data_IF_447679421682
#
_entry.id   IF_447679421682
#
_cell.length_a   1.000
_cell.length_b   1.000
_cell.length_c   1.000
_cell.angle_alpha   90.00
_cell.angle_beta   90.00
_cell.angle_gamma   90.00
#
_symmetry.space_group_name_H-M   'P 1'
#
loop_
_entity.id
_entity.type
_entity.pdbx_description
1 polymer ?
#
# COMPACT_ATOMS: atom_id res chain seq x y z
N UNK A 1 13.38 -2.29 -23.92
CA UNK A 1 14.20 -2.71 -24.21
C UNK A 1 14.78 -3.83 -23.63
N UNK A 2 15.58 -4.96 -23.63
CA UNK A 2 16.24 -5.69 -23.57
C UNK A 2 16.27 -6.81 -21.36
N UNK A 3 15.34 -7.44 -21.18
CA UNK A 3 15.98 -7.97 -20.16
C UNK A 3 17.30 -7.70 -19.45
N UNK A 4 16.62 -7.21 -18.12
CA UNK A 4 17.38 -7.19 -16.82
C UNK A 4 17.45 -8.84 -15.96
N UNK A 5 18.34 -9.50 -16.49
CA UNK A 5 18.35 -11.34 -16.31
C UNK A 5 19.19 -11.98 -16.49
N UNK A 6 20.05 -12.82 -15.96
CA UNK A 6 20.84 -13.91 -16.94
C UNK A 6 21.95 -13.66 -17.14
N UNK A 7 21.88 -12.73 -18.11
CA UNK A 7 23.15 -13.30 -18.90
C UNK A 7 24.54 -12.27 -19.31
N UNK A 8 24.37 -11.12 -18.54
CA UNK A 8 25.38 -9.81 -18.71
C UNK A 8 26.77 -10.41 -18.03
N UNK A 9 27.69 -10.39 -18.54
CA UNK A 9 29.09 -10.49 -17.90
C UNK A 9 29.24 -9.15 -16.87
N UNK A 10 29.82 -9.57 -15.78
CA UNK A 10 30.05 -8.42 -14.61
C UNK A 10 30.83 -7.40 -15.36
N UNK A 11 31.64 -7.29 -16.11
CA UNK A 11 33.00 -6.66 -17.24
C UNK A 11 32.21 -5.46 -17.87
N UNK A 12 31.08 -6.31 -18.57
CA UNK A 12 30.66 -5.33 -19.59
C UNK A 12 28.93 -4.68 -18.60
N UNK A 13 28.79 -4.76 -17.87
CA UNK A 13 27.51 -4.03 -17.07
C UNK A 13 28.34 -3.08 -16.07
N UNK A 14 29.78 -3.24 -15.58
CA UNK A 14 30.62 -2.05 -15.44
C UNK A 14 30.60 -0.84 -16.15
N UNK A 15 31.16 -1.97 -17.65
CA UNK A 15 31.29 -0.95 -18.18
C UNK A 15 30.04 0.22 -18.62
N UNK A 16 29.55 -0.82 -19.29
CA UNK A 16 27.94 0.20 -19.36
C UNK A 16 27.37 1.07 -18.19
N UNK A 17 28.01 0.80 -17.35
CA UNK A 17 27.45 1.84 -16.31
C UNK A 17 28.62 3.19 -15.83
N UNK A 18 29.89 2.71 -16.09
CA UNK A 18 30.97 3.88 -16.29
C UNK A 18 31.04 4.77 -17.26
N UNK A 19 30.33 4.43 -18.62
CA UNK A 19 29.69 4.94 -19.90
C UNK A 19 29.07 6.03 -19.37
N UNK A 20 27.88 5.39 -18.84
CA UNK A 20 26.66 6.43 -18.27
C UNK A 20 27.03 7.00 -17.17
N UNK A 21 27.75 7.16 -16.28
CA UNK A 21 28.59 7.71 -15.38
C UNK A 21 29.65 9.30 -16.15
N UNK A 22 30.34 8.93 -17.05
CA UNK A 22 30.51 9.49 -17.34
C UNK A 22 30.00 10.92 -18.69
N UNK A 23 29.02 10.15 -19.01
CA UNK A 23 27.81 10.88 -20.07
C UNK A 23 27.17 11.91 -18.46
N UNK A 24 27.05 11.54 -17.48
CA UNK A 24 26.24 12.66 -16.33
C UNK A 24 27.30 13.57 -15.90
N UNK A 25 29.13 13.52 -16.26
CA UNK A 25 29.70 14.22 -15.77
C UNK A 25 30.10 13.77 -14.48
N UNK A 26 30.20 12.49 -14.05
CA UNK A 26 30.67 11.97 -12.44
C UNK A 26 31.89 11.34 -13.26
N UNK A 27 33.01 11.81 -12.38
CA UNK A 27 34.10 11.01 -12.76
C UNK A 27 34.24 9.58 -12.17
N UNK A 28 35.15 8.67 -12.79
CA UNK A 28 35.27 7.35 -12.83
C UNK A 28 36.06 6.78 -11.27
N UNK A 29 35.58 6.74 -9.90
CA UNK A 29 36.48 6.40 -9.03
C UNK A 29 37.01 5.24 -9.41
N UNK A 30 37.85 4.70 -8.58
CA UNK A 30 38.74 3.31 -8.86
C UNK A 30 38.35 2.71 -9.54
N UNK A 31 39.08 1.72 -9.84
CA UNK A 31 39.08 0.42 -10.40
C UNK A 31 38.69 -0.72 -9.46
N UNK A 32 37.23 -0.93 -9.13
CA UNK A 32 37.28 -2.31 -7.91
C UNK A 32 37.37 -3.64 -8.76
N UNK A 33 38.39 -4.50 -8.41
CA UNK A 33 38.71 -5.47 -8.97
C UNK A 33 37.91 -6.08 -8.62
N UNK A 34 37.23 -6.84 -9.73
CA UNK A 34 36.14 -7.84 -9.55
C UNK A 34 37.12 -9.12 -9.57
N UNK A 35 36.77 -10.27 -8.26
CA UNK A 35 37.31 -11.52 -8.21
C UNK A 35 36.94 -12.62 -9.64
N UNK A 36 38.27 -13.06 -9.89
CA UNK A 36 37.92 -13.72 -10.89
C UNK A 36 37.34 -15.07 -11.23
N UNK A 37 36.67 -15.46 -9.85
CA UNK A 37 35.40 -16.43 -9.06
C UNK A 37 34.15 -15.52 -9.45
N UNK A 38 34.08 -14.47 -9.50
CA UNK A 38 32.76 -14.37 -9.81
C UNK A 38 32.48 -13.52 -8.60
N UNK A 39 31.06 -12.34 -8.83
CA UNK A 39 30.29 -12.14 -7.83
C UNK A 39 29.53 -13.12 -7.21
N UNK A 40 29.29 -13.83 -5.88
CA UNK A 40 28.32 -14.46 -5.62
C UNK A 40 27.01 -14.06 -5.91
N UNK A 41 25.96 -14.86 -6.50
CA UNK A 41 24.77 -14.86 -6.72
C UNK A 41 24.16 -13.77 -5.50
N UNK A 42 23.37 -12.73 -5.65
CA UNK A 42 22.75 -12.28 -4.81
C UNK A 42 21.24 -13.16 -3.99
N UNK A 43 21.79 -13.17 -3.06
CA UNK A 43 20.74 -14.89 -2.69
C UNK A 43 19.32 -13.72 -2.88
N UNK A 44 18.45 -14.60 -3.46
CA UNK A 44 17.08 -14.26 -3.59
C UNK A 44 16.06 -13.61 -2.62
N UNK A 45 16.46 -11.99 -2.55
CA UNK A 45 15.62 -11.79 -1.29
C UNK A 45 14.35 -11.74 -1.03
N UNK A 46 13.33 -12.43 -1.68
CA UNK A 46 11.98 -13.15 -1.01
C UNK A 46 12.48 -14.10 -0.61
N UNK A 47 13.51 -15.38 -0.90
CA UNK A 47 13.60 -17.20 -0.26
C UNK A 47 14.57 -16.21 0.80
N UNK A 48 15.54 -15.51 1.27
CA UNK A 48 16.00 -15.07 2.50
C UNK A 48 14.99 -15.00 3.35
N UNK A 49 14.41 -13.44 2.96
CA UNK A 49 13.27 -13.28 3.77
C UNK A 49 12.51 -14.03 4.46
N UNK A 50 11.99 -15.33 3.42
CA UNK A 50 10.84 -16.05 4.18
C UNK A 50 11.99 -17.36 4.99
N UNK A 51 13.34 -17.70 4.90
CA UNK A 51 13.92 -17.96 5.48
C UNK A 51 14.85 -17.55 6.43
N UNK A 52 14.86 -16.49 6.87
CA UNK A 52 15.30 -15.90 7.73
C UNK A 52 13.58 -15.42 8.98
N UNK A 53 12.80 -15.51 8.66
CA UNK A 53 11.28 -15.79 9.31
C UNK A 53 10.83 -17.20 9.54
N UNK A 54 11.38 -17.77 9.07
CA UNK A 54 11.21 -19.10 9.52
C UNK A 54 12.71 -19.61 11.13
N UNK A 55 13.35 -18.97 10.72
CA UNK A 55 14.35 -19.45 11.41
C UNK A 55 13.89 -18.45 12.57
N UNK A 56 13.60 -17.27 12.58
CA UNK A 56 12.61 -16.08 13.96
C UNK A 56 11.44 -16.57 14.38
N UNK A 57 10.87 -17.30 13.51
CA UNK A 57 9.37 -17.49 13.68
C UNK A 57 9.02 -18.12 15.25
N UNK A 58 10.20 -18.70 15.87
CA UNK A 58 10.41 -19.10 17.51
C UNK A 58 10.34 -18.17 18.48
N UNK A 59 9.28 -17.74 18.84
CA UNK A 59 9.09 -16.72 19.82
C UNK A 59 10.11 -17.53 21.56
N UNK A 60 10.12 -18.48 21.51
CA UNK A 60 10.90 -19.63 22.46
C UNK A 60 11.89 -19.34 22.31
N UNK A 61 12.63 -19.12 21.02
CA UNK A 61 14.16 -19.10 20.61
C UNK A 61 14.92 -17.96 21.26
N UNK A 62 15.81 -18.35 22.18
CA UNK A 62 16.86 -17.24 22.58
C UNK A 62 17.91 -17.00 21.18
N UNK A 63 17.83 -15.78 20.97
CA UNK A 63 18.83 -15.04 20.05
C UNK A 63 20.13 -15.28 20.57
N UNK A 64 20.87 -15.00 19.68
CA UNK A 64 22.55 -15.95 20.00
C UNK A 64 22.38 -14.45 21.01
N UNK A 65 23.32 -14.52 22.31
CA UNK A 65 23.53 -13.56 23.07
C UNK A 65 24.78 -12.79 22.24
N UNK A 66 24.14 -11.66 21.47
CA UNK A 66 25.71 -10.92 21.18
C UNK A 66 26.07 -9.84 21.85
N UNK A 67 27.11 -10.16 22.75
CA UNK A 67 27.60 -9.42 24.14
C UNK A 67 28.50 -8.95 23.25
N UNK A 68 27.60 -7.55 23.86
CA UNK A 68 28.32 -6.18 23.16
C UNK A 68 30.04 -6.45 23.80
N UNK A 69 31.06 -6.16 22.42
CA UNK A 69 32.58 -6.37 22.89
C UNK A 69 32.70 -5.30 24.39
N UNK A 70 33.40 -5.54 24.99
CA UNK A 70 33.43 -5.53 26.64
C UNK A 70 32.25 -5.44 27.77
N UNK A 71 32.54 -6.80 28.82
CA UNK A 71 32.97 -7.05 30.15
C UNK A 71 31.50 -6.94 30.47
N UNK A 72 30.73 -6.33 30.07
CA UNK A 72 29.01 -5.85 30.75
C UNK A 72 27.91 -6.98 30.78
N UNK A 73 28.59 -7.54 29.99
CA UNK A 73 27.26 -8.71 28.81
C UNK A 73 26.26 -9.32 29.97
N UNK A 74 26.92 -9.42 31.24
CA UNK A 74 25.74 -10.14 31.96
C UNK A 74 24.96 -9.31 32.78
N UNK A 75 25.19 -8.17 33.09
CA UNK A 75 23.98 -7.28 33.37
C UNK A 75 23.16 -6.61 32.17
N UNK A 76 23.58 -6.32 31.06
CA UNK A 76 22.83 -6.18 30.11
C UNK A 76 21.96 -6.97 29.56
N UNK A 77 22.23 -8.67 29.92
CA UNK A 77 21.26 -9.45 29.79
C UNK A 77 20.18 -9.51 30.88
N UNK A 78 20.50 -9.74 31.91
CA UNK A 78 19.60 -9.27 33.48
C UNK A 78 18.71 -8.38 33.27
N UNK A 79 19.40 -7.20 32.83
CA UNK A 79 18.64 -5.83 32.27
C UNK A 79 17.62 -5.87 31.01
N UNK A 80 18.01 -6.79 30.56
CA UNK A 80 17.11 -7.10 29.14
C UNK A 80 16.15 -8.19 29.89
N UNK A 81 16.67 -9.45 30.32
CA UNK A 81 15.31 -10.06 31.45
C UNK A 81 14.29 -9.22 31.82
N UNK A 82 14.98 -8.09 32.94
CA UNK A 82 13.98 -7.67 33.81
C UNK A 82 13.16 -6.69 33.25
N UNK A 83 13.52 -6.01 32.36
CA UNK A 83 12.66 -5.06 31.37
C UNK A 83 12.24 -5.98 30.51
N UNK A 84 12.23 -7.15 30.05
CA UNK A 84 11.33 -8.01 29.29
C UNK A 84 10.06 -8.45 30.17
N UNK A 85 10.45 -8.98 31.27
CA UNK A 85 9.43 -9.12 32.31
C UNK A 85 8.32 -8.37 33.06
N UNK A 86 8.95 -6.88 33.37
CA UNK A 86 8.14 -5.97 33.46
C UNK A 86 7.19 -4.97 32.65
N UNK A 87 7.93 -4.98 31.15
CA UNK A 87 7.23 -4.41 30.48
C UNK A 87 6.13 -4.70 29.21
N UNK A 88 6.67 -6.29 29.14
CA UNK A 88 5.95 -7.13 28.24
C UNK A 88 4.70 -6.85 28.15
N UNK A 89 4.00 -6.76 29.68
CA UNK A 89 2.12 -6.47 29.79
C UNK A 89 2.05 -5.04 29.14
N UNK A 90 2.53 -3.98 29.74
CA UNK A 90 2.58 -2.55 28.58
C UNK A 90 2.67 -2.97 27.11
N UNK A 91 4.16 -3.93 26.82
CA UNK A 91 3.99 -3.61 24.87
C UNK A 91 2.80 -4.44 24.65
N UNK A 92 2.00 -5.72 25.22
CA UNK A 92 1.08 -6.06 24.82
C UNK A 92 -0.07 -5.50 24.53
N UNK A 93 0.14 -4.41 26.03
CA UNK A 93 -1.41 -3.74 25.87
C UNK A 93 -1.31 -2.36 25.05
N UNK A 94 -0.14 -1.78 24.69
CA UNK A 94 -0.22 -0.81 23.73
C UNK A 94 -0.21 -1.81 22.46
N UNK A 95 0.45 -2.60 21.82
CA UNK A 95 0.12 -3.04 20.91
C UNK A 95 -1.49 -3.66 20.71
N UNK A 96 -2.04 -4.09 21.58
CA UNK A 96 -3.82 -4.61 21.19
C UNK A 96 -4.22 -3.31 21.38
N UNK A 97 -4.04 -1.98 21.85
CA UNK A 97 -4.74 -0.82 21.51
C UNK A 97 -4.48 -0.70 20.51
N UNK A 98 -3.44 -0.59 19.93
CA UNK A 98 -2.86 0.02 18.71
C UNK A 98 -3.69 -0.90 17.54
N UNK A 99 -4.02 -2.13 17.96
CA UNK A 99 -5.04 -3.18 16.51
C UNK A 99 -6.15 -2.66 16.61
N UNK A 100 -7.02 -2.65 17.83
CA UNK A 100 -8.12 -2.22 17.86
C UNK A 100 -8.35 -0.91 17.42
N UNK A 101 -7.38 -0.42 17.41
CA UNK A 101 -7.36 1.21 16.97
C UNK A 101 -7.54 1.22 15.33
N UNK A 102 -6.19 0.16 14.65
CA UNK A 102 -6.32 0.65 13.16
C UNK A 102 -7.53 -0.64 12.74
N UNK A 103 -7.74 -1.39 13.43
CA UNK A 103 -9.61 -2.06 13.19
C UNK A 103 -10.72 -0.57 12.74
N UNK A 104 -10.77 -0.19 14.25
CA UNK A 104 -11.84 1.06 13.92
C UNK A 104 -11.45 1.82 12.66
N UNK A 105 -10.01 2.05 12.46
CA UNK A 105 -10.00 3.20 11.68
C UNK A 105 -10.36 2.33 9.95
N UNK A 106 -9.82 1.52 9.84
CA UNK A 106 -10.16 0.25 8.72
C UNK A 106 -11.79 0.46 8.41
N UNK A 107 -12.79 0.29 9.74
CA UNK A 107 -14.22 -0.23 9.69
C UNK A 107 -14.66 1.29 9.43
N UNK A 108 -14.35 2.68 10.09
CA UNK A 108 -14.13 3.94 9.58
C UNK A 108 -14.09 3.72 8.24
N UNK A 109 -12.88 4.01 7.45
CA UNK A 109 -12.74 4.49 5.82
C UNK A 109 -13.69 3.49 5.17
N UNK A 110 -14.15 2.15 5.44
CA UNK A 110 -15.05 1.19 4.41
C UNK A 110 -16.26 1.62 4.82
N UNK A 111 -16.65 2.12 5.52
CA UNK A 111 -18.01 2.93 5.83
C UNK A 111 -18.00 4.24 5.10
N UNK A 112 -16.96 5.27 5.48
CA UNK A 112 -17.27 6.29 4.10
C UNK A 112 -17.40 6.09 3.01
N UNK A 113 -16.13 4.85 2.37
CA UNK A 113 -16.29 4.58 0.79
C UNK A 113 -17.56 4.47 0.46
N UNK A 114 -18.64 3.71 1.14
CA UNK A 114 -19.56 3.29 0.86
C UNK A 114 -20.78 4.08 0.66
N UNK A 115 -20.66 5.13 1.30
CA UNK A 115 -21.37 6.57 1.59
C UNK A 115 -20.92 7.19 0.47
N UNK A 116 -19.38 7.18 -0.30
CA UNK A 116 -19.12 8.02 -1.10
C UNK A 116 -19.60 7.59 -2.54
N UNK A 117 -19.42 6.22 -2.70
CA UNK A 117 -20.20 5.65 -3.68
C UNK A 117 -21.59 5.80 -3.79
N UNK A 118 -22.69 5.74 -2.77
CA UNK A 118 -23.99 6.03 -2.47
C UNK A 118 -24.11 7.05 -3.18
N UNK A 119 -23.56 8.33 -2.42
CA UNK A 119 -23.71 9.70 -2.65
C UNK A 119 -23.49 10.54 -4.62
N UNK A 120 -22.13 9.56 -5.13
CA UNK A 120 -22.00 9.55 -6.07
C UNK A 120 -23.52 8.91 -7.15
N UNK A 121 -23.76 7.79 -6.43
CA UNK A 121 -24.63 7.17 -7.46
C UNK A 121 -26.47 8.09 -7.61
N UNK A 122 -26.34 8.91 -6.45
CA UNK A 122 -27.45 9.35 -6.20
C UNK A 122 -27.30 11.04 -7.01
N UNK A 123 -26.00 11.83 -6.88
CA UNK A 123 -25.75 12.90 -7.86
C UNK A 123 -26.05 12.47 -9.46
N UNK A 124 -25.61 11.32 -9.85
CA UNK A 124 -25.80 10.73 -10.91
C UNK A 124 -26.76 10.68 -11.48
N UNK A 125 -27.81 9.98 -10.79
CA UNK A 125 -29.46 10.13 -10.99
C UNK A 125 -30.17 11.29 -10.74
N UNK A 126 -29.88 12.19 -9.80
CA UNK A 126 -29.88 13.88 -9.97
C UNK A 126 -29.63 14.28 -11.22
N UNK A 127 -28.54 14.21 -11.30
CA UNK A 127 -28.40 14.96 -12.58
C UNK A 127 -28.93 14.36 -14.18
N UNK A 128 -29.19 12.70 -14.38
CA UNK A 128 -29.84 12.66 -15.26
C UNK A 128 -30.99 12.94 -14.85
N UNK A 129 -31.60 13.25 -13.97
CA UNK A 129 -33.19 14.09 -14.17
C UNK A 129 -33.90 15.50 -14.57
N UNK A 130 -31.99 16.10 -14.07
CA UNK A 130 -32.51 17.17 -14.29
C UNK A 130 -32.00 17.74 -15.64
N UNK A 131 -31.48 16.62 -16.66
CA UNK A 131 -31.06 16.41 -17.66
C UNK A 131 -32.09 15.94 -18.80
N UNK A 132 -33.31 15.71 -18.28
CA UNK A 132 -34.76 14.97 -18.84
C UNK A 132 -35.33 16.45 -19.48
N UNK A 133 -35.39 16.72 -20.64
CA UNK A 133 -36.12 17.97 -20.94
C UNK A 133 -37.86 18.06 -20.54
N UNK A 134 -38.49 18.91 -20.05
CA UNK A 134 -39.95 18.94 -19.88
C UNK A 134 -40.75 18.02 -20.61
N UNK A 135 -41.22 16.84 -19.98
CA UNK A 135 -42.45 16.81 -20.74
C UNK A 135 -43.53 17.31 -21.19
N UNK A 136 -43.83 16.84 -22.87
CA UNK A 136 -45.01 17.74 -23.66
C UNK A 136 -46.60 17.64 -22.09
N UNK A 137 -46.37 18.55 -22.25
CA UNK A 137 -47.80 18.97 -21.22
C UNK A 137 -49.04 18.08 -22.00
N UNK A 138 -49.88 17.44 -22.08
CA UNK A 138 -50.81 17.30 -22.72
C UNK A 138 -51.94 18.21 -22.59
N UNK A 139 -52.15 19.01 -23.69
CA UNK A 139 -53.18 20.05 -24.15
C UNK A 139 -54.23 19.71 -24.00
N UNK A 140 -55.11 20.51 -22.82
CA UNK A 140 -56.57 20.12 -22.28
C UNK A 140 -57.57 19.83 -23.75
N UNK A 141 -57.56 19.12 -24.03
CA UNK A 141 -59.05 19.43 -25.06
C UNK A 141 -60.27 19.96 -24.75
N UNK A 142 -60.14 21.10 -25.51
CA UNK A 142 -61.47 21.92 -25.50
C UNK A 142 -62.46 21.21 -25.95
N UNK A 143 -62.95 20.84 -24.91
CA UNK A 143 -64.58 20.24 -25.06
C UNK A 143 -66.00 21.68 -25.31
N UNK A 144 -65.30 22.91 -25.94
CA UNK A 144 -66.39 23.74 -26.21
C UNK A 144 -67.41 23.11 -27.35
N UNK A 145 -68.51 21.95 -26.65
CA UNK A 145 -69.10 21.84 -27.74
C UNK A 145 -71.05 23.35 -27.65
N UNK A 146 -70.96 23.78 -28.04
CA UNK A 146 -72.11 24.64 -28.18
C UNK A 146 -73.41 24.18 -27.71
N UNK A 147 -73.36 25.32 -27.08
CA UNK A 147 -75.03 25.84 -27.14
C UNK A 147 -75.22 26.47 -28.36
N UNK A 148 -76.62 25.38 -28.14
CA UNK A 148 -77.75 25.84 -29.51
C UNK A 148 -78.93 25.65 -28.94
N UNK A 149 -79.34 26.76 -28.67
CA UNK A 149 -80.78 27.21 -28.75
C UNK A 149 -80.71 28.68 -29.20
N UNK A 150 -81.91 28.92 -30.01
CA UNK A 150 -83.22 28.93 -29.88
C UNK A 150 -83.71 28.75 -31.52
N UNK A 151 -85.01 28.87 -31.76
CA UNK A 151 -86.26 29.33 -31.55
C UNK A 151 -87.45 28.42 -32.29
N UNK A 152 -88.40 29.44 -31.60
CA UNK A 152 -90.28 29.36 -31.64
C UNK A 152 -90.42 28.70 -33.39
N UNK A 153 -91.22 28.02 -33.21
CA UNK A 153 -92.42 27.21 -34.40
C UNK A 153 -93.69 26.29 -33.63
#
# INVERSE_FOLDING_TARGET
MKLLGRDIPARELIARIEERLRTRGLPSSESVGVPPSGVEPRVDPLAFNLQALGEHADPTRPLPPHTHRGGAGQFVLVAKWAFRQTCQVFINETLGRQRVFNGHVRDSYAQLSAEVVRLRAEVEALRAAQAQPPAPTPSPTSKRRAAKTPERG
#
